data_IF_137766425639
#
_entry.id   IF_137766425639
#
_cell.length_a   1.000
_cell.length_b   1.000
_cell.length_c   1.000
_cell.angle_alpha   90.00
_cell.angle_beta   90.00
_cell.angle_gamma   90.00
#
_symmetry.space_group_name_H-M   'P 1'
#
loop_
_entity.id
_entity.type
_entity.pdbx_description
1 polymer ?
#
# COMPACT_ATOMS: atom_id res chain seq x y z
N UNK A 1 -3.41 -7.25 23.13
CA UNK A 1 -3.98 -7.44 21.47
C UNK A 1 -4.02 -5.78 20.86
N UNK A 2 -2.32 -5.29 20.56
CA UNK A 2 -2.17 -3.97 20.18
C UNK A 2 -3.38 -4.51 18.11
N UNK A 3 -4.14 -3.67 18.39
CA UNK A 3 -4.72 -3.79 16.95
C UNK A 3 -3.89 -3.00 15.93
N UNK A 4 -3.51 -3.77 14.70
CA UNK A 4 -2.38 -3.11 14.18
C UNK A 4 -3.22 -2.12 13.39
N UNK A 5 -4.62 -2.03 13.00
CA UNK A 5 -5.28 -0.58 12.86
C UNK A 5 -5.57 0.18 13.33
N UNK A 6 -5.25 0.40 14.88
CA UNK A 6 -5.37 1.18 15.88
C UNK A 6 -4.23 2.27 15.53
N UNK A 7 -2.77 1.22 15.50
CA UNK A 7 -1.38 1.85 14.95
C UNK A 7 -1.40 2.77 13.66
N UNK A 8 -2.28 2.49 12.70
CA UNK A 8 -2.42 3.03 11.40
C UNK A 8 -2.68 4.22 11.26
N UNK A 9 -4.26 3.89 12.12
CA UNK A 9 -5.09 5.32 12.27
C UNK A 9 -3.83 6.49 13.40
N UNK A 10 -3.38 5.56 13.95
CA UNK A 10 -2.71 6.78 15.13
C UNK A 10 -1.16 7.33 14.40
N UNK A 11 -0.79 6.32 13.36
CA UNK A 11 0.32 6.91 12.29
C UNK A 11 -0.12 7.97 10.80
N UNK A 12 -1.43 7.88 10.50
CA UNK A 12 -2.15 8.64 9.22
C UNK A 12 -2.22 10.30 10.14
N UNK A 13 -2.52 9.66 11.59
CA UNK A 13 -2.83 10.85 12.20
C UNK A 13 -1.19 11.94 12.39
N UNK A 14 -0.53 11.32 12.98
CA UNK A 14 0.70 11.87 12.90
C UNK A 14 1.70 12.23 11.64
N UNK A 15 1.47 11.48 10.44
CA UNK A 15 1.67 11.73 9.27
C UNK A 15 1.49 13.62 8.59
N UNK A 16 2.96 13.61 8.06
CA UNK A 16 3.16 15.10 7.63
C UNK A 16 1.58 15.51 6.54
N UNK A 17 1.15 16.65 5.86
CA UNK A 17 0.56 16.32 4.68
C UNK A 17 1.30 15.68 3.79
N UNK A 18 2.52 16.33 3.21
CA UNK A 18 3.37 15.87 2.11
C UNK A 18 3.44 14.11 2.21
N UNK A 19 3.67 13.69 3.34
CA UNK A 19 3.39 11.89 3.53
C UNK A 19 2.13 10.68 3.14
N UNK A 20 1.09 12.01 3.75
CA UNK A 20 -0.43 11.69 2.93
C UNK A 20 -0.41 11.70 1.62
N UNK A 21 0.09 13.55 0.67
CA UNK A 21 0.16 13.03 -0.65
C UNK A 21 0.67 12.49 -0.95
N UNK A 22 2.23 11.54 -0.69
CA UNK A 22 2.64 10.98 -1.23
C UNK A 22 1.94 9.35 -1.68
N UNK A 23 1.46 8.92 -0.23
CA UNK A 23 0.29 8.03 0.14
C UNK A 23 -0.66 8.12 -0.78
N UNK A 24 -1.37 8.80 -1.11
CA UNK A 24 -2.25 9.05 -2.21
C UNK A 24 -1.93 8.83 -3.70
N UNK A 25 -0.97 9.76 -3.54
CA UNK A 25 -0.21 9.55 -5.69
C UNK A 25 0.28 7.76 -5.37
N UNK A 26 1.00 7.25 -4.87
CA UNK A 26 1.17 6.31 -4.71
C UNK A 26 -0.05 4.96 -5.17
N UNK A 27 -1.19 5.10 -4.50
CA UNK A 27 -2.37 4.58 -4.60
C UNK A 27 -2.88 5.07 -5.84
N UNK A 28 -3.03 6.30 -6.25
CA UNK A 28 -3.60 6.71 -7.47
C UNK A 28 -2.55 5.79 -9.21
N UNK A 29 -1.49 6.07 -8.64
CA UNK A 29 -0.42 5.10 -9.78
C UNK A 29 -0.37 3.46 -9.83
N UNK A 30 -0.88 3.23 -8.32
CA UNK A 30 -0.68 1.45 -8.50
C UNK A 30 -2.45 1.20 -8.80
N UNK A 31 -3.58 1.67 -8.82
CA UNK A 31 -4.57 1.55 -9.24
C UNK A 31 -4.77 2.07 -11.15
N UNK A 32 -3.59 2.97 -11.64
CA UNK A 32 -4.10 3.43 -12.80
C UNK A 32 -2.98 1.96 -13.80
N UNK A 33 -2.04 1.73 -12.90
CA UNK A 33 -1.01 0.50 -13.75
C UNK A 33 -0.96 -0.69 -12.78
N UNK A 34 -2.08 -1.31 -12.52
CA UNK A 34 -2.56 -2.67 -11.60
C UNK A 34 -2.30 -3.81 -13.17
N UNK A 35 -2.23 -3.57 -14.35
CA UNK A 35 -2.06 -4.15 -15.04
C UNK A 35 -0.19 -4.51 -15.57
N UNK A 36 0.46 -3.79 -15.01
CA UNK A 36 1.67 -3.49 -14.65
C UNK A 36 2.33 -4.40 -13.89
N UNK A 37 1.79 -3.50 -12.76
CA UNK A 37 2.16 -5.06 -11.56
C UNK A 37 1.75 -6.19 -10.98
N UNK A 38 0.79 -6.67 -11.83
CA UNK A 38 0.23 -8.12 -12.08
C UNK A 38 0.94 -8.61 -13.06
N UNK A 39 1.51 -8.28 -14.44
CA UNK A 39 2.46 -8.81 -15.10
C UNK A 39 4.27 -8.56 -14.45
N UNK A 40 4.54 -7.91 -13.90
CA UNK A 40 5.64 -7.64 -13.34
C UNK A 40 5.71 -8.77 -12.01
N UNK A 41 5.02 -9.01 -11.07
CA UNK A 41 4.89 -10.18 -10.32
C UNK A 41 5.00 -11.30 -11.22
N UNK A 42 4.86 -11.78 -11.85
CA UNK A 42 4.94 -12.65 -12.84
C UNK A 42 6.12 -13.37 -13.04
N UNK A 43 6.68 -11.99 -13.41
CA UNK A 43 8.41 -11.81 -14.01
C UNK A 43 9.18 -11.51 -12.40
N UNK A 44 8.99 -11.81 -11.18
CA UNK A 44 10.03 -11.71 -10.08
C UNK A 44 10.02 -9.94 -9.81
N UNK A 45 9.20 -8.96 -10.04
CA UNK A 45 9.37 -7.75 -9.65
C UNK A 45 8.14 -8.02 -8.68
N UNK A 46 8.86 -7.25 -7.17
CA UNK A 46 8.21 -7.08 -6.10
C UNK A 46 8.40 -5.73 -5.59
N UNK A 47 7.39 -5.06 -4.75
CA UNK A 47 7.49 -3.68 -4.43
C UNK A 47 7.80 -3.94 -3.05
N UNK A 48 9.23 -3.76 -2.10
CA UNK A 48 8.83 -2.91 -0.89
C UNK A 48 8.02 -2.66 -0.22
N UNK A 49 7.28 -2.91 0.80
CA UNK A 49 6.50 -1.59 2.00
C UNK A 49 6.54 -2.37 2.80
N UNK A 50 6.10 -1.37 3.76
CA UNK A 50 6.12 -1.91 4.91
C UNK A 50 4.36 -1.74 5.86
N UNK A 51 4.41 -2.57 6.44
CA UNK A 51 2.78 -3.28 7.06
C UNK A 51 2.14 -1.84 6.91
N UNK A 52 2.11 -1.16 7.61
CA UNK A 52 1.29 0.49 7.29
C UNK A 52 0.94 1.40 6.09
N UNK A 53 1.94 0.74 5.04
CA UNK A 53 1.70 1.20 3.84
C UNK A 53 0.77 0.18 2.93
N UNK A 54 1.13 -1.03 3.46
CA UNK A 54 0.47 -2.31 2.38
C UNK A 54 -1.17 -2.33 3.25
N UNK A 55 -1.35 -1.91 4.91
CA UNK A 55 -2.94 -1.27 5.44
C UNK A 55 -3.28 -0.33 4.84
N UNK A 56 -2.79 0.76 4.88
CA UNK A 56 -3.44 2.25 3.67
C UNK A 56 -3.81 1.60 2.59
N UNK A 57 -2.67 0.80 1.70
CA UNK A 57 -3.06 0.46 0.36
C UNK A 57 -4.45 -0.37 0.24
N UNK A 58 -4.76 -1.29 1.06
CA UNK A 58 -6.14 -1.97 1.44
C UNK A 58 -6.74 -1.16 1.89
N UNK A 59 -6.93 -0.15 2.11
CA UNK A 59 -8.23 0.81 2.78
C UNK A 59 -8.19 1.78 1.53
N UNK A 60 -7.44 2.42 1.07
CA UNK A 60 -7.24 3.60 0.06
C UNK A 60 -7.50 2.77 -1.45
N UNK A 61 -7.39 1.89 -1.93
CA UNK A 61 -7.57 1.30 -3.40
C UNK A 61 -8.77 0.33 -3.38
N UNK A 62 -9.94 0.56 -4.25
CA UNK A 62 -10.46 -0.47 -5.03
C UNK A 62 -10.94 -1.63 -4.21
N UNK A 63 -11.72 -2.54 -3.66
CA UNK A 63 -11.28 -3.85 -2.86
C UNK A 63 -11.03 -4.75 -3.76
N UNK A 64 -10.78 -4.92 -4.85
CA UNK A 64 -10.20 -5.90 -6.43
C UNK A 64 -9.47 -5.40 -6.31
N UNK A 65 -8.90 -4.18 -6.62
CA UNK A 65 -7.56 -3.72 -6.47
C UNK A 65 -6.75 -3.74 -5.47
N UNK A 66 -7.36 -3.24 -4.03
CA UNK A 66 -6.47 -3.83 -3.03
C UNK A 66 -6.04 -5.04 -2.93
N UNK A 67 -6.73 -6.07 -2.89
CA UNK A 67 -6.58 -7.59 -2.73
C UNK A 67 -5.11 -7.46 -3.84
N UNK A 68 -5.34 -7.18 -5.26
CA UNK A 68 -4.31 -7.56 -6.43
C UNK A 68 -3.03 -6.58 -6.47
N UNK A 69 -3.47 -5.56 -6.01
CA UNK A 69 -2.06 -4.54 -5.73
C UNK A 69 -1.31 -5.06 -4.92
N UNK A 70 -2.31 -5.19 -3.14
CA UNK A 70 -1.34 -5.43 -1.94
C UNK A 70 -0.22 -7.03 -2.44
N UNK A 71 -0.44 -7.62 -3.00
CA UNK A 71 -0.28 -8.81 -3.73
C UNK A 71 1.28 -9.03 -4.22
N UNK A 72 1.49 -7.38 -4.64
CA UNK A 72 2.65 -6.97 -4.94
C UNK A 72 3.98 -6.53 -4.17
N UNK A 73 3.00 -6.06 -3.32
CA UNK A 73 3.81 -5.21 -2.04
C UNK A 73 3.99 -6.66 -1.17
N UNK A 74 5.44 -6.56 -0.96
CA UNK A 74 6.47 -7.40 -0.11
C UNK A 74 6.44 -6.50 1.01
N UNK A 75 6.75 -7.15 2.05
CA UNK A 75 6.68 -6.70 3.53
C UNK A 75 8.66 -6.61 3.56
N UNK A 76 9.15 -5.36 3.83
CA UNK A 76 10.50 -5.01 3.94
C UNK A 76 10.55 -4.71 5.37
N UNK A 77 11.39 -5.64 6.66
CA UNK A 77 11.49 -4.95 7.48
C UNK A 77 12.03 -3.45 7.99
N UNK A 78 11.73 -2.49 8.26
CA UNK A 78 12.09 -1.11 8.83
C UNK A 78 13.39 -1.64 9.52
#
# INVERSE_FOLDING_TARGET
>A
MNNENDSLHDALRDASPDHLQALAELATWMAKHHRLLVVGRSNGIRIGATDKVIAFMREHLDPELASKASENLVRVAN
#
